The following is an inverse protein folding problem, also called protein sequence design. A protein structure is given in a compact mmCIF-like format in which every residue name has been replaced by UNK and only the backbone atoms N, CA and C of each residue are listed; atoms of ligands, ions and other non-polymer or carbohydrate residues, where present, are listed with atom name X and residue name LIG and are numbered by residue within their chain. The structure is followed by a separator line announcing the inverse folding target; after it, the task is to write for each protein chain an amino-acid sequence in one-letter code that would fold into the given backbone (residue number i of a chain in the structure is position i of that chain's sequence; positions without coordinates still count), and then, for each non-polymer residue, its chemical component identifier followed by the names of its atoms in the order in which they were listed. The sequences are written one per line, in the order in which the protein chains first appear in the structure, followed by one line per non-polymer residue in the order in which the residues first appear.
data_IF_488828777365
#
_entry.id   IF_488828777365
#
_cell.length_a   1.000
_cell.length_b   1.000
_cell.length_c   1.000
_cell.angle_alpha   90.00
_cell.angle_beta   90.00
_cell.angle_gamma   90.00
#
_symmetry.space_group_name_H-M   'P 1'
#
loop_
_entity.id
_entity.type
_entity.pdbx_description
1 polymer ?
#
# COMPACT_ATOMS: atom_id res chain seq x y z
N UNK A 1 -20.60 15.18 19.96
CA UNK A 1 -19.18 14.90 18.35
C UNK A 1 -19.67 13.45 17.75
N UNK A 2 -20.17 13.56 16.44
CA UNK A 2 -20.77 12.11 15.82
C UNK A 2 -19.39 11.41 15.98
N UNK A 3 -19.81 9.87 16.15
CA UNK A 3 -18.59 8.88 16.51
C UNK A 3 -18.41 8.42 15.81
N UNK A 4 -17.17 8.26 15.06
CA UNK A 4 -16.36 7.03 14.31
C UNK A 4 -16.82 5.72 14.68
N UNK A 5 -16.93 4.77 13.92
CA UNK A 5 -17.01 3.51 13.95
C UNK A 5 -16.33 2.75 12.97
N UNK A 6 -15.50 2.07 13.90
CA UNK A 6 -14.45 1.05 12.71
C UNK A 6 -15.00 -0.32 12.69
N UNK A 7 -15.04 -0.64 11.44
CA UNK A 7 -15.78 -2.22 11.70
C UNK A 7 -14.98 -3.40 10.17
N UNK A 8 -15.18 -4.82 10.51
CA UNK A 8 -14.61 -5.20 9.24
C UNK A 8 -15.89 -4.78 8.31
N UNK A 9 -15.03 -5.31 7.15
CA UNK A 9 -16.24 -5.08 6.16
C UNK A 9 -16.75 -6.82 5.76
N UNK A 10 -16.72 -7.69 6.62
CA UNK A 10 -17.63 -8.46 6.63
C UNK A 10 -18.97 -8.83 7.65
N UNK A 11 -18.40 -7.38 8.62
CA UNK A 11 -19.83 -6.69 9.53
C UNK A 11 -20.76 -6.08 8.46
N UNK A 12 -19.87 -5.18 7.94
CA UNK A 12 -20.72 -4.22 6.94
C UNK A 12 -20.83 -4.47 5.45
N UNK A 13 -21.55 -5.58 5.22
CA UNK A 13 -20.73 -5.70 3.79
C UNK A 13 -21.86 -4.66 2.52
N UNK A 14 -22.36 -4.38 3.06
CA UNK A 14 -23.32 -2.92 2.39
C UNK A 14 -22.24 -1.84 1.77
N UNK A 15 -21.29 -1.61 2.61
CA UNK A 15 -19.99 -0.28 2.30
C UNK A 15 -19.06 -1.56 0.98
N UNK A 16 -19.02 -2.42 1.03
CA UNK A 16 -18.11 -2.97 -0.41
C UNK A 16 -17.97 -2.22 -1.36
N UNK A 17 -19.15 -1.77 -2.09
CA UNK A 17 -19.37 -0.99 -3.41
C UNK A 17 -18.78 0.24 -3.18
N UNK A 18 -19.00 1.05 -1.88
CA UNK A 18 -18.61 2.26 -1.10
C UNK A 18 -17.41 2.47 -1.07
N UNK A 19 -16.65 1.57 -1.18
CA UNK A 19 -14.49 1.50 -0.69
C UNK A 19 -14.01 2.22 -2.08
N UNK A 20 -15.04 2.59 -3.17
CA UNK A 20 -14.40 3.28 -4.48
C UNK A 20 -14.56 4.90 -4.54
N UNK A 21 -15.72 5.05 -3.61
CA UNK A 21 -16.54 6.66 -3.78
C UNK A 21 -15.37 8.04 -3.76
N UNK A 22 -13.73 7.03 -3.13
CA UNK A 22 -12.49 8.52 -3.08
C UNK A 22 -11.56 8.03 -3.28
N UNK A 23 -11.38 7.14 -4.36
CA UNK A 23 -10.55 6.35 -5.08
C UNK A 23 -9.20 7.25 -5.99
N UNK A 24 -10.02 8.71 -5.58
CA UNK A 24 -8.76 9.65 -6.54
C UNK A 24 -7.59 10.05 -5.78
N UNK A 25 -7.49 9.32 -4.29
CA UNK A 25 -6.64 9.97 -3.24
C UNK A 25 -5.02 9.35 -3.96
N UNK A 26 -5.02 8.88 -5.06
CA UNK A 26 -3.87 8.46 -5.64
C UNK A 26 -3.27 9.29 -6.75
N UNK A 27 -1.99 9.66 -6.87
CA UNK A 27 -1.56 10.05 -8.33
C UNK A 27 -1.96 9.10 -9.49
N UNK A 28 -2.50 10.01 -10.43
CA UNK A 28 -3.20 9.49 -11.74
C UNK A 28 -2.17 7.84 -12.45
N UNK A 29 -0.99 8.60 -12.30
CA UNK A 29 -0.06 7.62 -12.68
C UNK A 29 -0.21 5.72 -11.91
N UNK A 30 -0.50 5.93 -10.89
CA UNK A 30 -0.19 4.88 -9.85
C UNK A 30 -1.66 4.16 -10.28
N UNK A 31 -2.52 4.55 -11.07
CA UNK A 31 -4.28 3.48 -11.03
C UNK A 31 -3.68 2.64 -12.41
N UNK A 32 -2.42 3.06 -13.07
CA UNK A 32 -1.85 2.03 -14.01
C UNK A 32 -0.84 0.96 -13.85
N UNK A 33 -0.93 0.48 -12.59
CA UNK A 33 -0.20 -0.96 -12.29
C UNK A 33 -1.08 -1.93 -12.53
N UNK A 34 -0.69 -2.59 -13.41
CA UNK A 34 -1.06 -4.37 -14.13
C UNK A 34 -1.54 -4.61 -12.99
N UNK A 35 -0.98 -4.95 -11.52
CA UNK A 35 -1.29 -5.92 -10.91
C UNK A 35 -2.09 -5.64 -9.95
N UNK A 36 -2.02 -4.22 -9.60
CA UNK A 36 -3.14 -3.63 -8.46
C UNK A 36 -4.46 -3.91 -9.56
N UNK A 37 -4.44 -3.14 -10.41
CA UNK A 37 -5.73 -3.26 -11.53
C UNK A 37 -6.19 -5.10 -11.66
N UNK A 38 -5.67 -5.74 -11.57
CA UNK A 38 -6.18 -7.41 -11.60
C UNK A 38 -6.56 -7.72 -10.37
N UNK A 39 -6.15 -7.23 -9.13
CA UNK A 39 -6.28 -7.69 -8.15
C UNK A 39 -6.81 -7.15 -6.72
N UNK A 40 -7.40 -5.70 -6.89
CA UNK A 40 -7.34 -4.75 -5.86
C UNK A 40 -8.66 -5.17 -5.52
N UNK A 41 -9.32 -5.41 -6.58
CA UNK A 41 -11.01 -5.32 -6.39
C UNK A 41 -11.43 -6.69 -6.22
N UNK A 42 -10.72 -7.47 -5.99
CA UNK A 42 -11.00 -9.25 -5.19
C UNK A 42 -11.04 -8.98 -3.69
N UNK A 43 -9.98 -7.92 -3.01
CA UNK A 43 -9.32 -8.14 -1.81
C UNK A 43 -10.58 -8.19 -1.13
N UNK A 44 -11.30 -7.06 -1.44
CA UNK A 44 -12.41 -7.24 -0.29
C UNK A 44 -13.37 -8.14 -0.36
N UNK A 45 -13.66 -8.79 -1.81
CA UNK A 45 -15.03 -9.67 -1.83
C UNK A 45 -14.63 -11.34 -1.83
N UNK A 46 -12.75 -11.51 -1.37
CA UNK A 46 -12.30 -12.86 -1.15
C UNK A 46 -11.93 -12.50 0.31
N UNK A 47 -11.87 -11.78 1.04
CA UNK A 47 -10.90 -11.12 2.27
C UNK A 47 -11.75 -10.26 3.54
N UNK A 48 -13.16 -10.41 3.28
CA UNK A 48 -13.89 -9.15 3.94
C UNK A 48 -13.87 -8.92 5.54
N UNK A 49 -13.37 -10.37 6.24
CA UNK A 49 -12.93 -10.19 7.47
C UNK A 49 -11.72 -9.45 7.83
N UNK A 50 -10.91 -9.59 6.99
CA UNK A 50 -9.43 -8.53 7.39
C UNK A 50 -9.46 -7.29 6.53
N UNK A 51 -10.97 -6.75 6.04
CA UNK A 51 -10.72 -5.68 5.16
C UNK A 51 -11.33 -4.54 6.28
N UNK A 52 -11.38 -3.39 6.39
CA UNK A 52 -11.92 -2.55 7.55
C UNK A 52 -12.57 -0.78 6.75
N UNK A 53 -13.62 -1.21 7.61
CA UNK A 53 -14.19 0.72 7.06
C UNK A 53 -14.61 1.42 8.04
N UNK A 54 -14.51 2.56 8.07
CA UNK A 54 -14.93 3.58 9.01
C UNK A 54 -15.77 4.35 8.82
N UNK A 55 -16.73 4.59 9.90
CA UNK A 55 -17.85 5.89 9.15
C UNK A 55 -18.50 6.42 10.65
N UNK A 56 -18.56 7.80 10.18
CA UNK A 56 -19.01 9.40 10.59
C UNK A 56 -20.53 9.02 10.24
N UNK A 57 -21.26 8.74 11.21
CA UNK A 57 -23.28 9.39 10.92
C UNK A 57 -23.29 8.43 9.40
N UNK A 58 -23.07 7.26 9.30
CA UNK A 58 -23.37 5.98 8.88
C UNK A 58 -22.62 6.88 7.05
N UNK A 59 -21.23 7.48 7.16
CA UNK A 59 -20.84 8.09 5.73
C UNK A 59 -19.54 7.37 5.94
N UNK A 60 -19.30 6.56 4.77
CA UNK A 60 -18.09 5.76 4.92
C UNK A 60 -16.74 7.03 4.68
N UNK A 61 -16.01 7.02 5.49
CA UNK A 61 -14.68 8.36 5.92
C UNK A 61 -13.39 7.88 5.37
N UNK A 62 -13.28 6.36 5.76
CA UNK A 62 -12.02 5.68 5.66
C UNK A 62 -12.43 4.35 5.77
N UNK A 63 -11.35 3.35 4.51
CA UNK A 63 -11.06 2.01 4.32
C UNK A 63 -9.54 1.46 4.48
N UNK A 64 -9.72 0.34 5.19
CA UNK A 64 -8.60 -0.42 4.72
C UNK A 64 -8.79 -1.89 4.10
N UNK A 65 -7.76 -2.34 3.10
CA UNK A 65 -7.33 -3.67 2.69
C UNK A 65 -6.42 -3.93 3.11
N UNK A 66 -6.77 -5.79 3.48
CA UNK A 66 -5.47 -6.73 3.95
C UNK A 66 -5.68 -8.05 2.75
N UNK A 67 -4.37 -8.62 3.01
CA UNK A 67 -4.37 -9.89 2.25
C UNK A 67 -3.97 -11.03 2.87
N UNK A 68 -4.27 -11.97 3.30
CA UNK A 68 -3.66 -13.00 3.58
C UNK A 68 -2.85 -14.14 3.01
N UNK A 69 -1.45 -14.01 3.34
CA UNK A 69 -1.00 -15.45 2.51
C UNK A 69 -0.01 -16.20 3.78
N UNK A 70 0.69 -17.17 2.96
CA UNK A 70 1.51 -17.96 3.65
C UNK A 70 3.40 -17.29 3.44
N UNK A 71 3.43 -17.21 4.55
CA UNK A 71 4.81 -16.81 5.37
C UNK A 71 5.21 -16.91 6.51
N UNK A 72 6.71 -17.25 6.65
CA UNK A 72 7.62 -18.26 5.90
C UNK A 72 6.94 -19.33 5.64
N UNK A 73 7.62 -20.14 4.28
CA UNK A 73 7.55 -21.31 4.46
C UNK A 73 8.85 -22.24 3.65
N UNK A 74 8.96 -23.39 2.98
CA UNK A 74 10.38 -23.69 2.39
C UNK A 74 10.73 -23.16 1.25
N UNK A 75 9.56 -22.04 0.15
CA UNK A 75 10.46 -21.85 -0.55
C UNK A 75 9.63 -20.29 -0.42
N UNK A 76 9.46 -19.78 0.61
CA UNK A 76 9.58 -18.14 0.76
C UNK A 76 10.03 -18.29 2.39
N UNK A 77 11.21 -18.14 1.95
CA UNK A 77 12.25 -17.88 3.20
C UNK A 77 12.97 -16.47 3.58
N UNK A 78 12.61 -15.59 2.81
CA UNK A 78 12.86 -14.06 2.88
C UNK A 78 11.42 -13.26 2.04
N UNK A 79 10.99 -11.93 2.83
CA UNK A 79 10.46 -11.63 2.57
C UNK A 79 10.45 -11.10 0.65
N UNK A 80 9.40 -10.44 -0.14
CA UNK A 80 9.83 -10.58 -1.46
C UNK A 80 10.47 -9.44 -1.83
N UNK A 81 11.36 -9.05 -2.56
CA UNK A 81 11.84 -7.95 -3.10
C UNK A 81 10.54 -6.80 -4.22
N UNK A 82 9.76 -7.85 -4.62
CA UNK A 82 8.64 -7.55 -5.38
C UNK A 82 7.75 -6.81 -4.30
N UNK A 83 7.89 -6.57 -2.91
CA UNK A 83 6.91 -5.88 -2.24
C UNK A 83 5.24 -6.02 -2.37
N UNK A 84 4.21 -4.69 -2.53
CA UNK A 84 3.02 -5.06 -2.55
C UNK A 84 2.63 -5.64 -4.11
N UNK A 85 2.63 -5.56 -4.93
CA UNK A 85 2.70 -7.13 -5.76
C UNK A 85 2.97 -8.00 -5.22
N UNK A 86 3.92 -8.06 -5.17
CA UNK A 86 3.93 -9.53 -4.55
C UNK A 86 3.17 -10.42 -3.78
N UNK A 87 2.80 -9.92 -2.70
CA UNK A 87 2.05 -9.91 -1.66
C UNK A 87 0.95 -10.17 -2.32
N UNK A 88 0.46 -9.14 -3.05
CA UNK A 88 -0.96 -9.59 -3.70
C UNK A 88 -1.09 -10.86 -4.90
N UNK A 89 0.00 -11.04 -5.51
CA UNK A 89 0.18 -12.25 -6.30
C UNK A 89 0.26 -13.71 -5.42
N UNK A 90 0.84 -13.51 -4.57
CA UNK A 90 0.96 -14.26 -3.08
C UNK A 90 -0.35 -15.53 -2.38
N UNK A 91 -1.08 -14.48 -2.17
CA UNK A 91 -1.76 -14.54 -1.74
C UNK A 91 -3.26 -14.80 -2.20
N UNK A 92 -3.32 -13.85 -3.86
CA UNK A 92 -4.32 -15.03 -4.79
C UNK A 92 -4.11 -16.23 -5.05
N UNK A 93 -2.41 -16.74 -5.20
CA UNK A 93 -1.99 -17.93 -5.19
C UNK A 93 -2.36 -18.92 -4.67
N UNK A 94 -2.04 -18.30 -3.07
CA UNK A 94 -1.96 -19.13 -2.06
C UNK A 94 -4.10 -20.01 -1.59
N UNK A 95 -4.88 -18.94 -1.87
CA UNK A 95 -5.97 -18.93 -1.72
C UNK A 95 -6.52 -19.67 -2.87
N UNK A 96 -5.88 -19.55 -4.47
CA UNK A 96 -6.37 -20.92 -5.54
C UNK A 96 -6.03 -22.11 -5.44
N UNK A 97 -4.90 -22.27 -4.09
CA UNK A 97 -3.84 -23.49 -4.23
C UNK A 97 -4.81 -24.46 -2.79
N UNK A 98 -5.79 -23.64 -2.17
CA UNK A 98 -5.91 -23.88 -0.41
C UNK A 98 -4.90 -23.85 0.14
N UNK A 99 -4.27 -23.00 0.36
CA UNK A 99 -3.30 -22.99 1.69
C UNK A 99 -3.11 -22.73 2.06
N UNK A 100 -3.27 -22.64 3.63
CA UNK A 100 -3.68 -22.12 5.03
C UNK A 100 -2.86 -20.82 4.86
N UNK A 101 -3.15 -19.21 5.03
CA UNK A 101 -2.26 -18.28 5.46
C UNK A 101 -2.15 -18.34 6.71
N UNK A 102 -0.21 -18.01 7.34
CA UNK A 102 -0.57 -17.91 8.93
C UNK A 102 0.05 -16.30 9.13
N UNK A 103 0.45 -15.59 7.93
CA UNK A 103 0.34 -14.03 8.38
C UNK A 103 -0.43 -13.28 7.10
N UNK A 104 -1.08 -12.02 7.18
CA UNK A 104 -1.58 -11.15 6.47
C UNK A 104 -0.42 -9.66 5.98
N UNK A 105 -0.34 -9.32 4.61
CA UNK A 105 -0.03 -8.07 4.38
C UNK A 105 -1.26 -6.77 4.26
N UNK A 106 -0.73 -5.57 5.06
CA UNK A 106 -1.68 -4.36 4.73
C UNK A 106 -1.75 -4.33 3.28
N UNK A 107 -2.80 -3.49 2.51
CA UNK A 107 -1.98 -2.77 1.48
C UNK A 107 -2.53 -1.73 1.23
N UNK A 108 -3.70 -1.32 2.23
CA UNK A 108 -3.75 0.02 1.84
C UNK A 108 -4.60 0.82 2.62
N UNK A 109 -4.37 1.90 3.27
CA UNK A 109 -5.39 2.79 4.18
C UNK A 109 -5.82 4.05 3.67
N UNK A 110 -7.03 4.05 3.21
CA UNK A 110 -7.37 5.26 2.55
C UNK A 110 -8.34 6.06 3.47
N UNK A 111 -8.30 7.25 3.85
CA UNK A 111 -9.05 8.20 4.54
C UNK A 111 -9.26 9.35 3.55
N UNK A 112 -10.68 9.68 3.85
CA UNK A 112 -11.38 10.98 2.79
C UNK A 112 -10.50 12.10 3.06
N UNK A 113 -10.26 12.88 2.21
CA UNK A 113 -9.49 14.38 2.61
C UNK A 113 -10.21 15.34 3.42
N UNK A 114 -11.23 15.28 3.64
CA UNK A 114 -11.85 15.53 4.45
C UNK A 114 -11.57 15.51 6.00
N UNK A 115 -11.19 14.16 6.45
CA UNK A 115 -10.72 13.58 7.66
C UNK A 115 -9.37 13.44 8.16
N UNK A 116 -8.90 14.01 7.37
CA UNK A 116 -6.55 13.90 7.11
C UNK A 116 -6.34 14.56 8.64
N UNK A 117 -5.16 14.31 9.28
CA UNK A 117 -5.05 15.43 10.27
C UNK A 117 -5.86 14.98 11.34
N UNK A 118 -7.08 13.93 11.30
CA UNK A 118 -7.51 14.08 12.60
C UNK A 118 -7.24 12.58 13.92
N UNK A 119 -5.85 11.68 13.25
CA UNK A 119 -5.21 10.67 13.96
C UNK A 119 -5.86 9.36 13.64
N UNK A 120 -7.10 9.06 12.62
CA UNK A 120 -7.52 8.09 12.41
C UNK A 120 -6.75 7.10 11.90
N UNK A 121 -5.59 7.63 10.77
CA UNK A 121 -4.50 6.90 10.39
C UNK A 121 -4.35 5.69 11.76
N UNK A 122 -3.97 6.06 12.74
CA UNK A 122 -3.46 5.00 13.94
C UNK A 122 -4.89 3.95 14.21
N UNK A 123 -6.23 4.80 14.74
CA UNK A 123 -6.98 3.80 15.01
C UNK A 123 -7.66 2.98 13.56
N UNK A 124 -7.08 3.09 12.27
CA UNK A 124 -7.55 2.28 11.42
C UNK A 124 -6.42 0.71 11.27
N UNK A 125 -4.92 1.90 11.52
CA UNK A 125 -3.94 0.91 11.29
C UNK A 125 -4.14 -0.10 12.74
N UNK A 126 -4.58 0.22 13.90
CA UNK A 126 -5.09 -1.05 15.74
C UNK A 126 -6.04 -1.87 14.77
N UNK A 127 -7.35 -1.04 14.03
CA UNK A 127 -8.56 -2.23 13.41
C UNK A 127 -7.75 -3.29 12.82
N UNK A 128 -7.27 -2.82 11.84
CA UNK A 128 -6.85 -3.74 11.03
C UNK A 128 -5.81 -4.87 11.47
N UNK A 129 -5.20 -4.57 12.44
CA UNK A 129 -4.25 -5.44 13.24
C UNK A 129 -5.11 -6.13 13.95
N UNK A 130 -6.23 -5.85 14.72
CA UNK A 130 -7.17 -6.32 15.64
C UNK A 130 -7.74 -7.53 14.79
N UNK A 131 -8.40 -7.18 13.96
CA UNK A 131 -8.83 -7.93 12.49
C UNK A 131 -8.37 -9.13 11.80
N UNK A 132 -6.73 -8.55 11.55
CA UNK A 132 -5.58 -10.23 11.24
C UNK A 132 -5.24 -10.64 12.38
N UNK A 133 -5.57 -10.41 13.72
CA UNK A 133 -5.43 -10.98 14.56
C UNK A 133 -6.33 -12.31 15.05
N UNK A 134 -7.72 -11.85 14.73
CA UNK A 134 -8.76 -12.01 15.14
C UNK A 134 -8.86 -13.53 14.21
N UNK A 135 -7.88 -13.64 12.73
CA UNK A 135 -7.79 -14.81 12.35
C UNK A 135 -6.83 -15.51 12.28
N UNK A 136 -6.30 -15.77 13.87
CA UNK A 136 -4.90 -16.36 14.65
C UNK A 136 -3.46 -15.95 13.05
N UNK A 137 -3.63 -14.78 12.45
CA UNK A 137 -2.36 -14.89 11.75
C UNK A 137 -1.29 -14.06 12.96
N UNK A 138 -0.24 -14.43 12.88
CA UNK A 138 1.51 -14.15 13.44
C UNK A 138 1.57 -12.75 13.80
N UNK A 139 1.56 -12.23 12.36
CA UNK A 139 1.79 -10.99 11.75
C UNK A 139 0.97 -10.74 10.85
N UNK A 140 1.03 -9.04 11.06
CA UNK A 140 0.63 -8.30 9.88
C UNK A 140 2.01 -7.39 9.51
N UNK A 141 2.70 -8.04 7.81
CA UNK A 141 3.65 -7.26 7.20
C UNK A 141 2.83 -5.91 6.54
N UNK A 142 3.70 -4.81 5.52
CA UNK A 142 2.99 -4.00 5.35
C UNK A 142 4.21 -3.66 4.20
N UNK A 143 3.99 -3.29 2.76
CA UNK A 143 5.08 -2.91 2.24
C UNK A 143 4.90 -0.81 1.81
N UNK A 144 5.10 -0.56 2.88
CA UNK A 144 4.94 0.72 3.17
C UNK A 144 5.21 1.74 1.99
N UNK A 145 4.18 2.19 1.21
CA UNK A 145 4.95 3.40 0.25
C UNK A 145 5.16 5.10 1.00
N UNK A 146 6.08 5.16 1.44
CA UNK A 146 6.22 6.29 2.03
C UNK A 146 6.18 7.75 1.75
N UNK A 147 4.92 8.46 2.29
CA UNK A 147 4.20 10.09 1.66
C UNK A 147 4.83 10.96 2.30
N UNK A 148 5.61 11.05 2.59
CA UNK A 148 6.63 12.20 2.71
C UNK A 148 7.67 12.35 1.98
N UNK A 149 8.23 11.48 1.37
CA UNK A 149 9.37 11.52 0.33
C UNK A 149 9.09 12.68 -0.91
N UNK A 150 10.20 13.48 -1.20
CA UNK A 150 9.88 14.28 -1.96
C UNK A 150 11.33 14.40 -2.84
N UNK A 151 11.91 14.40 -2.14
CA UNK A 151 13.47 13.92 -3.07
C UNK A 151 13.44 13.06 -3.68
N UNK A 152 12.88 12.32 -4.93
CA UNK A 152 12.95 11.29 -5.79
C UNK A 152 14.45 11.03 -6.15
N UNK A 153 15.68 11.62 -6.46
CA UNK A 153 16.96 10.85 -6.61
C UNK A 153 17.49 10.01 -5.37
N UNK A 154 16.99 10.71 -4.16
CA UNK A 154 17.42 10.06 -3.14
C UNK A 154 17.11 8.72 -2.75
N UNK A 155 18.08 7.50 -2.80
CA UNK A 155 17.80 6.73 -2.74
C UNK A 155 16.57 5.84 -1.52
N UNK A 156 15.80 4.94 -1.76
CA UNK A 156 14.70 4.90 -0.25
C UNK A 156 16.02 4.15 0.36
N UNK A 157 16.72 3.09 0.61
CA UNK A 157 17.58 3.13 1.73
C UNK A 157 18.20 3.94 2.29
N UNK A 158 18.77 5.25 2.01
CA UNK A 158 19.17 6.34 2.89
C UNK A 158 18.27 6.90 3.28
N UNK A 159 16.36 6.78 2.37
CA UNK A 159 15.56 7.72 3.35
C UNK A 159 15.02 7.16 4.29
N UNK A 160 14.90 6.04 4.11
CA UNK A 160 14.22 5.24 6.10
C UNK A 160 15.58 5.20 7.12
N UNK A 161 16.61 5.82 6.50
CA UNK A 161 17.32 6.22 7.71
C UNK A 161 17.69 7.48 8.87
N UNK A 162 16.87 7.98 7.73
CA UNK A 162 16.50 9.66 8.21
C UNK A 162 15.94 9.68 9.21
N UNK A 163 15.81 10.04 11.07
CA UNK A 163 15.19 10.25 12.20
C UNK A 163 15.07 11.70 12.31
N UNK A 164 13.83 11.66 13.10
CA UNK A 164 13.61 13.20 13.73
C UNK A 164 15.13 12.83 15.20
N UNK A 165 14.72 13.79 15.83
CA UNK A 165 15.37 14.23 17.34
C UNK A 165 14.97 13.21 18.14
N UNK A 166 13.62 12.82 18.44
CA UNK A 166 12.89 11.60 18.89
C UNK A 166 13.16 10.53 18.69
N UNK A 167 14.30 10.01 17.74
CA UNK A 167 14.59 8.87 17.00
C UNK A 167 13.16 7.92 16.02
N UNK A 168 12.28 8.51 16.18
CA UNK A 168 11.21 8.25 14.51
C UNK A 168 11.29 8.43 13.88
N UNK A 169 10.98 7.73 12.55
CA UNK A 169 11.23 8.03 11.36
C UNK A 169 10.38 9.34 11.05
N UNK A 170 11.59 10.28 9.59
CA UNK A 170 11.13 11.38 9.25
C UNK A 170 9.53 11.10 8.43
N UNK A 171 9.73 10.11 7.88
CA UNK A 171 8.08 10.07 6.91
C UNK A 171 7.14 10.15 8.30
N UNK A 172 6.35 10.73 7.73
CA UNK A 172 5.32 10.33 8.69
C UNK A 172 4.37 9.30 8.47
N UNK A 173 4.40 8.53 7.22
CA UNK A 173 3.14 7.48 7.48
C UNK A 173 4.46 6.61 7.92
N UNK A 174 5.77 6.12 7.31
CA UNK A 174 6.45 5.42 8.59
C UNK A 174 6.17 5.49 10.11
N UNK A 175 6.74 6.57 10.37
CA UNK A 175 6.35 6.96 11.99
C UNK A 175 4.86 6.49 12.32
N UNK A 176 3.93 6.78 11.44
CA UNK A 176 2.58 5.97 12.36
C UNK A 176 2.79 4.46 12.45
N UNK A 177 3.25 3.53 11.75
CA UNK A 177 3.92 2.37 11.78
C UNK A 177 4.93 1.83 12.94
N UNK A 178 5.85 2.59 12.85
CA UNK A 178 7.09 2.55 14.27
C UNK A 178 6.11 3.04 15.75
N UNK A 179 5.23 3.97 15.82
CA UNK A 179 4.30 4.58 16.66
C UNK A 179 3.36 3.23 16.71
N UNK A 180 3.19 2.21 16.55
CA UNK A 180 2.18 1.28 16.20
C UNK A 180 2.84 -0.19 17.10
N UNK A 181 3.93 0.06 16.84
CA UNK A 181 5.02 -1.17 17.34
C UNK A 181 5.82 -1.85 16.26
N UNK A 182 5.32 -1.07 15.05
CA UNK A 182 5.62 -1.97 13.62
C UNK A 182 7.43 -1.95 13.69
N UNK A 183 8.02 -2.81 13.31
CA UNK A 183 9.83 -2.76 13.36
C UNK A 183 9.64 -2.39 11.71
N UNK A 184 10.65 -1.43 11.20
CA UNK A 184 11.28 -1.68 9.60
C UNK A 184 12.05 -2.67 9.27
N UNK A 185 11.89 -3.49 8.49
CA UNK A 185 12.80 -4.57 8.21
C UNK A 185 13.61 -4.16 6.70
N UNK A 186 13.35 -3.78 5.57
CA UNK A 186 13.97 -3.55 4.40
C UNK A 186 12.89 -2.67 3.34
N UNK A 187 13.88 -2.50 2.51
CA UNK A 187 13.29 -1.90 1.04
C UNK A 187 12.52 -3.03 0.54
N UNK A 188 11.79 -2.77 -0.26
CA UNK A 188 11.59 -3.71 -1.37
C UNK A 188 11.24 -2.77 -2.55
N UNK A 189 12.74 -2.75 -3.14
CA UNK A 189 13.68 -2.55 -4.24
C UNK A 189 12.61 -1.99 -5.61
N UNK A 190 11.77 -2.71 -5.78
CA UNK A 190 10.50 -3.25 -6.51
C UNK A 190 8.96 -3.22 -6.78
N UNK A 191 8.72 -3.14 -5.84
CA UNK A 191 7.50 -3.02 -4.97
C UNK A 191 5.77 -2.86 -5.88
N UNK A 192 6.15 -2.17 -6.85
CA UNK A 192 4.59 -1.60 -7.54
C UNK A 192 5.70 -1.47 -9.07
N UNK A 193 5.34 -1.83 -10.01
CA UNK A 193 5.98 -1.49 -11.76
C UNK A 193 5.08 -1.10 -12.24
N UNK A 194 5.15 0.33 -12.64
CA UNK A 194 3.62 0.78 -14.03
C UNK A 194 4.97 1.02 -15.41
N UNK A 195 4.20 0.42 -16.11
CA UNK A 195 5.24 0.47 -17.53
C UNK A 195 3.38 1.25 -18.57
N UNK A 196 4.19 1.81 -19.61
CA UNK A 196 2.97 2.74 -20.22
C UNK A 196 4.31 2.79 -21.37
N UNK A 197 3.12 3.19 -22.69
CA UNK A 197 4.02 3.77 -23.94
C UNK A 197 3.93 5.09 -23.80
N UNK A 198 5.13 5.94 -24.31
CA UNK A 198 4.98 7.52 -24.06
C UNK A 198 3.66 8.39 -24.33
N UNK A 199 3.19 7.83 -25.19
CA UNK A 199 1.40 8.75 -25.09
C UNK A 199 1.16 8.45 -23.67
N UNK A 200 0.55 7.09 -23.42
CA UNK A 200 -0.06 6.97 -21.95
C UNK A 200 0.68 7.84 -21.00
N UNK A 201 2.05 8.19 -20.96
CA UNK A 201 2.60 8.36 -19.46
C UNK A 201 2.31 10.08 -19.98
N UNK A 202 2.05 10.47 -21.11
CA UNK A 202 1.80 11.98 -21.29
C UNK A 202 0.47 11.95 -21.17
N UNK A 203 -0.40 11.08 -20.65
CA UNK A 203 -1.83 11.20 -20.83
C UNK A 203 -2.26 11.41 -19.19
N UNK A 204 -1.17 10.44 -18.32
CA UNK A 204 -1.23 10.32 -17.03
C UNK A 204 -0.73 10.68 -15.83
N UNK A 205 0.41 11.81 -17.27
CA UNK A 205 1.18 13.16 -15.72
C UNK A 205 1.18 14.51 -16.38
N UNK A 206 0.82 14.93 -17.60
CA UNK A 206 0.90 16.08 -18.10
C UNK A 206 2.62 16.44 -18.50
N UNK A 207 3.40 15.87 -18.63
CA UNK A 207 4.62 15.62 -18.81
C UNK A 207 5.49 15.57 -20.03
N UNK A 208 6.39 15.66 -20.63
CA UNK A 208 6.57 15.85 -21.65
C UNK A 208 6.70 14.35 -22.35
N UNK A 209 7.97 13.62 -21.56
CA UNK A 209 8.32 12.36 -21.93
C UNK A 209 8.67 12.69 -23.39
N UNK A 210 9.90 13.06 -23.33
CA UNK A 210 10.46 13.69 -25.23
C UNK A 210 12.15 12.92 -24.99
N UNK A 211 12.56 13.02 -24.06
CA UNK A 211 13.72 12.71 -23.65
C UNK A 211 13.69 10.91 -22.97
N UNK A 212 15.18 10.38 -23.54
CA UNK A 212 15.52 9.36 -22.75
C UNK A 212 16.58 9.39 -21.84
N UNK A 213 16.07 8.42 -20.47
CA UNK A 213 16.76 9.29 -19.68
C UNK A 213 15.70 8.79 -18.40
N UNK A 214 15.83 10.09 -17.54
CA UNK A 214 15.16 9.59 -15.95
C UNK A 214 14.36 11.05 -16.15
N UNK A 215 12.88 10.75 -15.92
CA UNK A 215 11.84 12.27 -15.58
C UNK A 215 11.37 12.00 -14.42
N UNK A 216 11.50 13.07 -13.42
CA UNK A 216 10.96 13.56 -12.02
C UNK A 216 9.64 13.86 -12.50
N UNK A 217 8.82 12.57 -11.79
CA UNK A 217 7.12 12.58 -11.88
C UNK A 217 6.85 13.36 -10.75
N UNK A 218 6.13 14.43 -10.57
CA UNK A 218 5.29 14.62 -8.99
C UNK A 218 4.60 13.77 -8.31
N UNK A 219 5.08 13.21 -7.10
CA UNK A 219 4.60 12.45 -6.05
C UNK A 219 5.13 10.75 -6.35
N UNK A 220 5.64 10.67 -7.57
CA UNK A 220 6.97 9.77 -7.80
C UNK A 220 7.59 9.40 -6.42
N UNK A 221 8.19 8.51 -5.96
CA UNK A 221 9.12 8.08 -5.13
C UNK A 221 10.59 8.31 -5.70
N UNK A 222 10.62 8.38 -6.61
CA UNK A 222 12.04 7.77 -7.68
C UNK A 222 11.52 8.55 -9.15
N UNK A 223 12.65 8.30 -9.74
CA UNK A 223 12.57 8.69 -11.06
C UNK A 223 11.58 7.83 -12.19
N UNK A 224 10.90 7.98 -12.90
CA UNK A 224 10.40 6.87 -14.25
C UNK A 224 11.38 7.37 -15.28
N UNK A 225 12.12 6.12 -15.50
CA UNK A 225 13.03 5.65 -17.11
C UNK A 225 12.40 5.82 -17.89
N UNK A 226 12.89 6.27 -19.18
CA UNK A 226 12.25 7.05 -20.38
C UNK A 226 13.10 6.19 -21.29
N UNK A 227 12.75 5.48 -22.37
CA UNK A 227 13.47 5.12 -23.43
C UNK A 227 12.59 6.01 -24.58
N UNK A 228 13.07 6.80 -25.17
CA UNK A 228 12.42 7.07 -26.57
C UNK A 228 12.33 6.73 -27.93
N UNK A 229 13.37 5.83 -28.41
CA UNK A 229 13.31 4.93 -28.85
C UNK A 229 12.84 3.48 -29.32
N UNK A 230 12.15 3.12 -27.80
CA UNK A 230 11.95 1.80 -27.82
C UNK A 230 10.24 2.27 -27.46
N UNK A 231 9.97 3.39 -27.21
CA UNK A 231 8.10 4.20 -26.92
C UNK A 231 7.69 3.89 -26.18
N UNK A 232 8.77 3.63 -24.50
CA UNK A 232 7.90 3.06 -23.51
C UNK A 232 8.54 4.12 -22.21
N UNK A 233 7.80 4.39 -21.01
CA UNK A 233 8.77 4.64 -19.67
C UNK A 233 8.32 3.64 -18.92
N UNK A 234 8.68 3.34 -18.05
CA UNK A 234 8.85 2.45 -16.45
C UNK A 234 9.25 2.97 -15.40
N UNK A 235 8.39 2.77 -14.01
CA UNK A 235 8.38 3.72 -13.18
C UNK A 235 8.19 2.18 -12.03
N UNK A 236 9.62 2.05 -11.57
CA UNK A 236 9.41 0.93 -10.72
C UNK A 236 9.38 1.72 -8.86
N UNK A 237 8.50 1.30 -8.30
CA UNK A 237 8.67 1.99 -7.08
C UNK A 237 9.03 1.02 -6.36
N UNK A 238 9.85 1.37 -5.06
CA UNK A 238 10.33 1.09 -3.99
C UNK A 238 9.14 1.44 -2.79
N UNK A 239 8.84 0.09 -1.60
CA UNK A 239 8.10 0.29 -0.76
C UNK A 239 9.31 0.06 0.63
N UNK A 240 8.76 -0.12 2.06
CA UNK A 240 9.40 -0.42 3.18
C UNK A 240 8.57 -1.55 3.79
N UNK A 241 9.28 -2.33 3.87
CA UNK A 241 8.60 -3.72 4.20
C UNK A 241 8.54 -3.33 5.86
N UNK A 242 7.71 -3.46 6.72
CA UNK A 242 7.26 -3.31 8.52
C UNK A 242 6.56 -4.62 8.53
N UNK A 243 6.51 -5.01 9.67
CA UNK A 243 6.46 -5.84 10.61
C UNK A 243 6.26 -5.06 12.13
N UNK A 244 4.76 -5.83 11.87
CA UNK A 244 3.68 -6.06 13.04
C UNK A 244 3.71 -7.01 13.81
N UNK A 245 4.32 -7.04 14.84
CA UNK A 245 3.39 -8.24 15.47
C UNK A 245 2.27 -8.26 16.45
N UNK A 246 1.41 -9.82 16.31
CA UNK A 246 0.27 -9.48 16.58
C UNK A 246 -0.27 -9.91 18.28
#
# INVERSE_FOLDING_TARGET
MPEIVITTLAARPEYLERMYEFADAWPAFMHNDPIGNAFMSQVPRHFPDQCIVATEDGELIAHGRSIPFVFPDEDRTDLPTGGWDRVLHWGFMDLRSGREPNVSSALEILIRPTHLGRGLSHEMLQAMRAAVKAKGHTALFAPVRPNGKTDAELPMTEYIKQVRDDGLPMDPWLRVHVKAGGTILQVAPRSMVIAGSLAEWREWTGLPFDKTGDVIVPKALVPVHVDVEHDHAVYVEPNVWIRHDL
#
